data_IF_816082510777
#
_entry.id   IF_816082510777
#
_cell.length_a   1.000
_cell.length_b   1.000
_cell.length_c   1.000
_cell.angle_alpha   90.00
_cell.angle_beta   90.00
_cell.angle_gamma   90.00
#
_symmetry.space_group_name_H-M   'P 1'
#
loop_
_entity.id
_entity.type
_entity.pdbx_description
1 polymer ?
#
# COMPACT_ATOMS: atom_id res chain seq x y z
N UNK A 1 2.16 -10.99 13.62
CA UNK A 1 1.71 -10.24 12.52
C UNK A 1 1.93 -8.63 12.28
N UNK A 2 2.16 -8.41 10.76
CA UNK A 2 2.80 -6.80 10.96
C UNK A 2 1.21 -6.24 9.97
N UNK A 3 1.39 -5.32 10.58
CA UNK A 3 -0.04 -4.30 10.17
C UNK A 3 0.92 -3.44 9.59
N UNK A 4 0.30 -2.03 8.28
CA UNK A 4 0.68 -1.29 7.97
C UNK A 4 -0.55 -0.10 8.50
N UNK A 5 0.06 1.31 8.68
CA UNK A 5 -1.10 2.03 9.61
C UNK A 5 -0.47 3.05 8.67
N UNK A 6 -1.38 3.70 8.31
CA UNK A 6 -1.24 4.90 7.47
C UNK A 6 -2.18 6.10 7.98
N UNK A 7 -1.85 7.34 7.44
CA UNK A 7 -2.62 8.68 8.31
C UNK A 7 -3.72 9.00 7.69
N UNK A 8 -4.16 7.52 6.56
CA UNK A 8 -5.40 8.56 5.74
C UNK A 8 -7.07 8.67 5.98
N UNK A 9 -6.88 9.36 7.37
CA UNK A 9 -8.31 9.47 8.15
C UNK A 9 -8.37 10.81 8.73
N UNK A 10 -7.13 10.39 9.59
CA UNK A 10 -6.76 11.69 10.48
C UNK A 10 -5.91 12.19 10.73
N UNK A 11 -4.68 13.14 11.20
CA UNK A 11 -3.56 14.00 11.39
C UNK A 11 -2.53 12.82 12.77
N UNK A 12 -3.52 12.42 13.47
CA UNK A 12 -2.92 11.75 15.38
C UNK A 12 -4.02 10.46 15.39
N UNK A 13 -3.22 9.68 15.98
CA UNK A 13 -3.77 8.49 16.32
C UNK A 13 -3.24 8.18 17.33
N UNK A 14 -4.86 7.81 18.64
CA UNK A 14 -4.25 7.27 20.05
C UNK A 14 -3.62 6.01 19.96
N UNK A 15 -2.51 6.07 21.12
CA UNK A 15 -2.00 4.22 21.17
C UNK A 15 -1.75 4.01 22.84
N UNK A 16 -2.15 3.01 23.25
CA UNK A 16 -2.04 2.82 24.40
C UNK A 16 -0.78 2.07 25.06
N UNK A 17 -0.19 2.86 25.26
CA UNK A 17 1.22 2.95 26.18
C UNK A 17 1.27 1.21 27.26
N UNK A 18 0.45 0.90 28.06
CA UNK A 18 0.03 -0.30 28.66
C UNK A 18 -0.10 -1.32 27.77
N UNK A 19 -0.61 -1.40 26.57
CA UNK A 19 -0.98 -2.46 25.58
C UNK A 19 0.50 -3.01 24.97
N UNK A 20 0.88 -1.98 24.62
CA UNK A 20 2.29 -1.60 23.53
C UNK A 20 3.33 -2.16 24.60
N UNK A 21 3.53 -1.94 25.35
CA UNK A 21 4.46 -2.70 26.59
C UNK A 21 4.50 -3.69 27.05
N UNK A 22 3.08 -4.20 27.13
CA UNK A 22 2.52 -5.42 27.57
C UNK A 22 2.39 -6.84 26.62
N UNK A 23 2.67 -6.21 25.01
CA UNK A 23 2.50 -7.60 24.51
C UNK A 23 3.68 -7.04 23.27
N UNK A 24 4.90 -6.45 23.89
CA UNK A 24 5.77 -6.10 23.14
C UNK A 24 5.55 -5.32 21.53
N UNK A 25 5.10 -4.74 21.10
CA UNK A 25 4.53 -4.07 20.01
C UNK A 25 5.85 -3.19 19.66
N UNK A 26 6.34 -3.54 18.25
CA UNK A 26 7.56 -2.66 17.88
C UNK A 26 6.48 -1.95 16.34
N UNK A 27 7.05 -0.83 16.28
CA UNK A 27 6.97 -0.33 15.46
C UNK A 27 8.28 0.57 14.78
N UNK A 28 7.98 0.25 13.09
CA UNK A 28 8.78 0.48 12.38
C UNK A 28 8.23 1.65 11.46
N UNK A 29 9.47 2.71 11.27
CA UNK A 29 9.11 3.49 10.17
C UNK A 29 9.05 3.10 8.73
N UNK A 30 8.18 3.05 8.06
CA UNK A 30 7.94 2.39 6.71
C UNK A 30 7.26 3.96 5.74
N UNK A 31 8.35 4.48 5.15
CA UNK A 31 8.71 5.86 4.45
C UNK A 31 9.01 5.22 3.51
N UNK A 32 8.39 5.18 1.77
CA UNK A 32 8.65 4.27 0.53
C UNK A 32 9.59 5.06 0.05
N UNK A 33 9.98 6.27 0.39
CA UNK A 33 10.89 7.09 -0.66
C UNK A 33 12.36 6.93 0.32
N UNK A 34 12.21 6.99 1.62
CA UNK A 34 13.45 6.49 2.29
C UNK A 34 14.21 5.46 1.69
N UNK A 35 13.24 4.02 1.42
CA UNK A 35 13.29 3.04 1.20
C UNK A 35 13.91 2.93 0.20
N UNK A 36 13.42 3.49 -0.74
CA UNK A 36 14.29 3.32 -2.11
C UNK A 36 15.99 3.90 -2.19
N UNK A 37 16.24 4.76 -1.20
CA UNK A 37 17.54 5.43 -0.83
C UNK A 37 18.12 4.24 -0.43
N UNK A 38 17.64 2.91 0.23
CA UNK A 38 18.48 1.73 1.10
C UNK A 38 18.81 0.48 0.22
N UNK A 39 18.06 0.13 -0.74
CA UNK A 39 17.91 -0.66 -1.27
C UNK A 39 17.68 -0.23 -3.17
N UNK A 40 18.06 -1.30 -3.75
CA UNK A 40 18.29 -1.22 -4.76
C UNK A 40 16.46 -2.09 -5.41
N UNK A 41 15.61 -0.41 -6.62
CA UNK A 41 14.62 -0.50 -6.43
C UNK A 41 14.33 -2.06 -7.61
N UNK A 42 15.33 -1.94 -8.55
CA UNK A 42 15.33 -2.90 -9.63
C UNK A 42 15.27 -4.47 -8.98
N UNK A 43 15.87 -4.84 -7.96
CA UNK A 43 15.94 -6.11 -7.10
C UNK A 43 14.57 -6.34 -6.48
N UNK A 44 13.96 -5.37 -5.72
CA UNK A 44 12.99 -5.36 -5.01
C UNK A 44 11.45 -5.70 -6.03
N UNK A 45 11.92 -4.74 -7.09
CA UNK A 45 10.59 -4.78 -8.21
C UNK A 45 10.66 -6.42 -8.74
N UNK A 46 12.14 -6.84 -8.85
CA UNK A 46 12.68 -8.19 -9.58
C UNK A 46 11.73 -9.26 -8.76
N UNK A 47 12.34 -9.56 -6.73
CA UNK A 47 11.15 -10.00 -6.07
C UNK A 47 9.95 -10.23 -6.28
N UNK A 48 9.36 -9.29 -6.35
CA UNK A 48 7.69 -8.66 -6.54
C UNK A 48 7.48 -8.90 -7.35
N UNK A 49 8.06 -8.87 -8.44
CA UNK A 49 7.73 -10.08 -9.89
C UNK A 49 7.72 -11.45 -9.98
N UNK A 50 8.57 -11.82 -9.35
CA UNK A 50 9.10 -13.38 -8.65
C UNK A 50 7.81 -13.63 -8.16
N UNK A 51 7.26 -13.29 -7.15
CA UNK A 51 6.24 -13.80 -5.72
C UNK A 51 5.39 -13.53 -6.85
N UNK A 52 4.77 -12.73 -7.85
CA UNK A 52 3.73 -13.23 -8.56
C UNK A 52 3.49 -13.57 -9.78
N UNK A 53 4.91 -14.17 -9.95
CA UNK A 53 5.09 -15.41 -11.09
C UNK A 53 4.46 -16.90 -10.46
N UNK A 54 4.89 -16.71 -9.21
CA UNK A 54 4.85 -18.00 -8.51
C UNK A 54 3.70 -17.87 -7.59
N UNK A 55 2.63 -17.55 -7.72
CA UNK A 55 1.64 -17.46 -7.09
C UNK A 55 1.72 -16.96 -5.80
N UNK A 56 2.49 -16.64 -5.09
CA UNK A 56 2.88 -16.21 -4.09
C UNK A 56 2.36 -14.86 -3.10
N UNK A 57 2.52 -14.14 -4.40
CA UNK A 57 1.60 -12.84 -4.62
C UNK A 57 0.29 -12.32 -5.61
N UNK A 58 -0.85 -12.29 -4.70
CA UNK A 58 -1.80 -12.07 -5.71
C UNK A 58 -2.02 -10.54 -5.86
N UNK A 59 -1.79 -9.44 -6.81
CA UNK A 59 -1.64 -8.37 -6.41
C UNK A 59 -3.58 -8.27 -7.01
N UNK A 60 -4.61 -7.35 -5.64
CA UNK A 60 -5.99 -7.53 -5.99
C UNK A 60 -6.13 -6.28 -6.85
N UNK A 61 -6.70 -6.31 -7.96
CA UNK A 61 -7.08 -5.39 -9.01
C UNK A 61 -8.84 -5.15 -8.76
N UNK A 62 -9.14 -3.95 -8.04
CA UNK A 62 -10.73 -3.93 -8.39
C UNK A 62 -10.74 -2.76 -9.84
N UNK A 63 -10.60 -2.01 -9.45
CA UNK A 63 -10.62 -1.69 -11.11
C UNK A 63 -9.98 -1.53 -12.08
N UNK A 64 -10.17 -1.67 -13.52
CA UNK A 64 -9.32 -1.01 -14.89
C UNK A 64 -10.08 -0.41 -15.36
N UNK A 65 -9.46 0.80 -16.24
CA UNK A 65 -10.19 1.59 -16.89
C UNK A 65 -9.76 2.64 -17.60
N UNK A 66 -9.34 2.86 -19.09
CA UNK A 66 -8.78 3.77 -19.52
C UNK A 66 -8.28 5.15 -18.90
N UNK A 67 -7.35 5.25 -19.26
CA UNK A 67 -6.68 6.41 -18.83
C UNK A 67 -7.65 8.27 -18.65
N UNK A 68 -8.32 8.23 -19.73
CA UNK A 68 -9.30 9.26 -20.16
C UNK A 68 -10.11 9.47 -19.10
N UNK A 69 -10.87 8.06 -17.88
CA UNK A 69 -11.22 8.12 -16.86
C UNK A 69 -10.51 8.27 -15.62
N UNK A 70 -9.56 9.18 -15.30
CA UNK A 70 -8.83 8.84 -14.61
C UNK A 70 -9.72 9.66 -12.85
N UNK A 71 -9.95 10.81 -13.79
CA UNK A 71 -11.00 11.86 -13.02
C UNK A 71 -12.22 10.87 -12.06
N UNK A 72 -12.54 10.04 -12.36
CA UNK A 72 -13.73 9.61 -12.17
C UNK A 72 -13.27 8.38 -10.58
N UNK A 73 -12.52 7.94 -11.62
CA UNK A 73 -11.50 6.74 -10.93
C UNK A 73 -11.26 7.14 -9.57
N UNK A 74 -10.44 8.46 -9.78
CA UNK A 74 -9.95 9.38 -8.65
C UNK A 74 -11.05 9.18 -7.34
N UNK A 75 -12.17 9.73 -7.75
CA UNK A 75 -13.34 10.34 -7.06
C UNK A 75 -13.63 9.27 -6.36
N UNK A 76 -14.02 8.21 -6.58
CA UNK A 76 -13.90 6.41 -6.87
C UNK A 76 -13.34 6.41 -5.51
N UNK A 77 -12.07 6.46 -5.52
CA UNK A 77 -11.16 5.77 -4.82
C UNK A 77 -10.79 6.63 -3.54
N UNK A 78 -11.17 8.17 -3.61
CA UNK A 78 -11.36 8.58 -2.35
C UNK A 78 -12.17 9.26 -1.71
N UNK A 79 -13.90 8.49 -1.82
CA UNK A 79 -14.88 7.88 -1.62
C UNK A 79 -15.07 6.55 -1.02
N UNK A 80 -13.66 6.19 -1.15
CA UNK A 80 -13.42 4.52 -0.56
C UNK A 80 -14.50 3.44 -0.95
N UNK A 81 -14.61 4.06 -2.65
CA UNK A 81 -15.27 2.87 -3.08
C UNK A 81 -14.38 2.09 -4.18
N UNK A 82 -13.38 2.25 -4.19
CA UNK A 82 -12.69 0.99 -4.60
C UNK A 82 -11.76 0.31 -3.43
N UNK A 83 -12.05 -1.14 -3.47
CA UNK A 83 -11.09 -1.98 -2.30
C UNK A 83 -9.82 -2.70 -3.40
N UNK A 84 -8.63 -1.76 -3.04
CA UNK A 84 -7.56 -2.51 -3.30
C UNK A 84 -7.07 -1.24 -4.45
N UNK A 85 -6.20 -2.01 -5.75
CA UNK A 85 -6.32 -1.25 -6.56
C UNK A 85 -6.57 -0.43 -7.93
N UNK A 86 -6.54 0.45 -8.11
CA UNK A 86 -7.57 0.77 -9.74
C UNK A 86 -5.75 1.14 -10.96
N UNK A 87 -6.03 0.21 -11.88
CA UNK A 87 -4.99 0.47 -12.76
C UNK A 87 -5.28 1.01 -14.16
N UNK A 88 -5.03 1.81 -14.52
CA UNK A 88 -5.08 2.93 -15.55
C UNK A 88 -4.61 2.82 -17.14
N UNK A 89 -5.08 2.36 -17.79
CA UNK A 89 -4.41 2.00 -19.41
C UNK A 89 -4.38 3.59 -20.35
N UNK A 90 -3.38 3.30 -20.59
CA UNK A 90 -3.09 4.54 -21.88
C UNK A 90 -3.09 3.67 -22.57
N UNK A 91 -3.95 4.33 -23.45
CA UNK A 91 -4.50 3.50 -24.76
C UNK A 91 -3.89 4.11 -25.83
#
# INVERSE_FOLDING_TARGET
>A
MCVNLGTSESTEVSLNLRTILSKSIHFCELFLLKELERSSVAEDLQGLAQLVANGQLNPRINVQAPWTEASEVTQRFLDRRITGKAVLALA
#
